data_IF_898124418302
#
_entry.id   IF_898124418302
#
_cell.length_a   1.000
_cell.length_b   1.000
_cell.length_c   1.000
_cell.angle_alpha   90.00
_cell.angle_beta   90.00
_cell.angle_gamma   90.00
#
_symmetry.space_group_name_H-M   'P 1'
#
loop_
_entity.id
_entity.type
_entity.pdbx_description
1 polymer ?
#
# COMPACT_ATOMS: atom_id res chain seq x y z
N UNK A 1 37.53 56.38 -14.07
CA UNK A 1 35.84 55.92 -14.94
C UNK A 1 35.95 54.76 -15.34
N UNK A 2 35.97 53.26 -14.43
CA UNK A 2 35.88 52.25 -15.06
C UNK A 2 35.19 50.84 -14.35
N UNK A 3 34.60 52.10 -12.92
CA UNK A 3 34.07 51.12 -12.39
C UNK A 3 31.78 50.86 -12.36
N UNK A 4 31.68 51.06 -13.54
CA UNK A 4 30.48 50.98 -13.83
C UNK A 4 30.49 49.80 -14.56
N UNK A 5 30.96 49.21 -14.87
CA UNK A 5 31.13 47.67 -16.37
C UNK A 5 30.97 46.53 -15.37
N UNK A 6 31.25 46.31 -13.85
CA UNK A 6 31.01 45.22 -12.87
C UNK A 6 29.85 45.06 -12.27
N UNK A 7 28.94 44.56 -12.83
CA UNK A 7 27.02 44.33 -12.67
C UNK A 7 28.18 42.10 -11.75
N UNK A 8 27.99 42.75 -10.42
CA UNK A 8 28.01 41.56 -9.34
C UNK A 8 26.66 40.89 -9.51
N UNK A 9 26.64 40.33 -10.73
CA UNK A 9 25.65 38.92 -10.84
C UNK A 9 25.93 38.43 -9.27
N UNK A 10 25.01 38.67 -8.52
CA UNK A 10 24.93 37.76 -6.94
C UNK A 10 23.92 36.64 -8.15
N UNK A 11 24.99 34.89 -7.96
CA UNK A 11 24.09 34.48 -8.44
C UNK A 11 22.82 34.16 -7.36
N UNK A 12 21.53 34.27 -7.42
CA UNK A 12 20.77 34.12 -6.45
C UNK A 12 20.89 32.00 -6.41
N UNK A 13 21.47 32.09 -5.16
CA UNK A 13 21.56 31.00 -4.80
C UNK A 13 20.06 29.82 -4.93
N UNK A 14 20.13 29.41 -6.06
CA UNK A 14 19.26 28.51 -6.70
C UNK A 14 20.04 27.19 -5.70
N UNK A 15 18.77 26.77 -4.69
CA UNK A 15 19.25 25.92 -4.01
C UNK A 15 18.63 24.37 -5.41
N UNK A 16 19.83 24.22 -6.05
CA UNK A 16 20.17 22.84 -6.20
C UNK A 16 20.10 21.76 -5.63
N UNK A 17 18.69 21.39 -5.42
CA UNK A 17 18.35 20.28 -4.62
C UNK A 17 19.61 19.38 -4.62
N UNK A 18 20.69 19.21 -3.98
CA UNK A 18 22.03 18.93 -3.67
C UNK A 18 21.33 17.25 -3.14
N UNK A 19 19.90 16.98 -2.77
CA UNK A 19 19.60 15.77 -2.15
C UNK A 19 19.43 15.20 -3.47
N UNK A 20 20.17 13.77 -3.90
CA UNK A 20 19.63 13.01 -5.16
C UNK A 20 18.32 12.79 -5.38
N UNK A 21 18.10 13.52 -6.94
CA UNK A 21 16.95 13.09 -7.30
C UNK A 21 16.89 12.02 -7.42
N UNK A 22 15.76 11.02 -5.99
CA UNK A 22 15.76 9.73 -5.41
C UNK A 22 13.87 9.74 -6.31
N UNK A 23 13.89 8.48 -7.27
CA UNK A 23 12.75 8.48 -7.79
C UNK A 23 11.46 7.78 -7.19
N UNK A 24 12.02 7.51 -6.16
CA UNK A 24 11.34 7.00 -4.65
C UNK A 24 11.44 7.95 -3.66
N UNK A 25 11.92 9.15 -3.56
CA UNK A 25 12.22 10.03 -2.60
C UNK A 25 12.48 9.66 -1.15
N UNK A 26 13.77 9.02 -1.25
CA UNK A 26 14.38 8.80 0.46
C UNK A 26 13.74 7.76 0.82
N UNK A 27 12.59 6.99 0.35
CA UNK A 27 11.32 6.19 0.98
C UNK A 27 11.75 4.43 1.42
N UNK A 28 13.27 4.20 1.08
CA UNK A 28 13.73 2.96 0.80
C UNK A 28 15.23 2.97 0.75
N UNK A 29 15.56 4.00 2.04
CA UNK A 29 16.94 4.17 2.62
C UNK A 29 17.32 2.42 3.61
N UNK A 30 16.00 2.27 4.07
CA UNK A 30 16.45 0.72 5.34
C UNK A 30 15.41 -0.28 4.56
N UNK A 31 16.09 -1.43 5.13
CA UNK A 31 15.24 -2.60 5.00
C UNK A 31 13.85 -2.61 6.02
N UNK A 32 13.49 -1.69 6.74
CA UNK A 32 12.54 -1.73 7.58
C UNK A 32 11.37 -0.94 6.54
N UNK A 33 11.99 0.45 5.75
CA UNK A 33 11.32 0.49 4.90
C UNK A 33 10.45 0.05 3.93
N UNK A 34 11.87 -0.96 3.29
CA UNK A 34 11.54 -1.49 1.87
C UNK A 34 10.27 -2.61 2.58
N UNK A 35 10.19 -3.17 3.98
CA UNK A 35 9.71 -3.80 4.11
C UNK A 35 8.29 -3.61 4.44
N UNK A 36 8.28 -2.18 4.62
CA UNK A 36 6.94 -1.76 5.35
C UNK A 36 6.07 -1.15 4.14
N UNK A 37 6.71 -1.40 2.64
CA UNK A 37 6.24 -0.69 1.37
C UNK A 37 5.68 -1.86 0.94
N UNK A 38 6.65 -3.75 0.77
CA UNK A 38 5.91 -4.13 0.26
C UNK A 38 4.44 -5.20 0.84
N UNK A 39 4.81 -5.08 2.42
CA UNK A 39 3.67 -5.32 3.34
C UNK A 39 2.30 -4.27 3.17
N UNK A 40 2.90 -3.29 2.60
CA UNK A 40 1.54 -2.32 2.50
C UNK A 40 1.20 -2.30 0.85
N UNK A 41 1.93 -3.29 -0.01
CA UNK A 41 1.85 -3.60 -1.70
C UNK A 41 0.51 -4.62 -1.57
N UNK A 42 1.17 -5.82 -0.66
CA UNK A 42 0.66 -6.96 -0.57
C UNK A 42 -0.96 -7.03 0.29
N UNK A 43 -1.01 -6.02 1.09
CA UNK A 43 -2.44 -5.49 1.54
C UNK A 43 -3.39 -5.35 1.21
N UNK A 44 -2.77 -4.19 0.41
CA UNK A 44 -3.89 -3.33 -0.94
C UNK A 44 -4.37 -4.59 -1.96
N UNK A 45 -3.09 -5.29 -2.42
CA UNK A 45 -3.56 -6.14 -3.29
C UNK A 45 -4.63 -7.46 -2.59
N UNK A 46 -4.21 -8.10 -1.80
CA UNK A 46 -4.91 -9.16 -0.60
C UNK A 46 -6.35 -8.51 -0.71
N UNK A 47 -6.70 -7.48 -0.58
CA UNK A 47 -8.30 -6.56 -0.10
C UNK A 47 -8.75 -7.01 -1.76
N UNK A 48 -8.37 -6.35 -1.86
CA UNK A 48 -8.84 -6.25 -3.50
C UNK A 48 -9.44 -8.00 -4.27
N UNK A 49 -8.13 -8.74 -3.95
CA UNK A 49 -8.64 -10.18 -4.44
C UNK A 49 -9.83 -10.60 -3.46
N UNK A 50 -9.57 -10.45 -2.29
CA UNK A 50 -11.12 -10.52 -1.12
C UNK A 50 -12.03 -10.56 -1.67
N UNK A 51 -12.21 -9.24 -2.04
CA UNK A 51 -13.37 -8.72 -2.52
C UNK A 51 -13.85 -9.69 -3.82
N UNK A 52 -12.85 -9.33 -4.50
CA UNK A 52 -13.38 -10.10 -6.19
C UNK A 52 -13.88 -11.47 -6.10
N UNK A 53 -13.36 -12.31 -4.97
CA UNK A 53 -13.65 -13.82 -4.49
C UNK A 53 -14.87 -13.84 -3.94
N UNK A 54 -15.21 -13.04 -2.80
CA UNK A 54 -16.52 -12.52 -2.74
C UNK A 54 -17.60 -12.44 -3.77
N UNK A 55 -17.13 -11.82 -4.45
CA UNK A 55 -18.09 -11.14 -5.72
C UNK A 55 -18.46 -12.73 -6.67
N UNK A 56 -17.34 -13.30 -6.72
CA UNK A 56 -17.56 -14.73 -7.59
C UNK A 56 -18.52 -15.42 -6.98
N UNK A 57 -18.23 -15.71 -5.55
CA UNK A 57 -18.95 -16.65 -4.77
C UNK A 57 -20.50 -16.18 -4.87
N UNK A 58 -20.80 -15.04 -4.41
CA UNK A 58 -21.76 -14.75 -4.55
C UNK A 58 -22.77 -14.80 -5.52
N UNK A 59 -22.35 -14.60 -6.87
CA UNK A 59 -22.54 -14.47 -8.52
C UNK A 59 -23.32 -16.33 -8.49
N UNK A 60 -22.06 -17.49 -8.10
CA UNK A 60 -22.14 -18.49 -8.24
C UNK A 60 -23.28 -19.07 -7.37
N UNK A 61 -23.49 -18.90 -6.10
CA UNK A 61 -24.38 -18.80 -5.22
C UNK A 61 -25.92 -18.48 -6.01
N UNK A 62 -26.03 -17.73 -6.29
CA UNK A 62 -27.64 -17.08 -7.47
C UNK A 62 -27.91 -17.98 -8.17
N UNK A 63 -26.65 -17.81 -9.17
CA UNK A 63 -26.64 -18.90 -10.52
C UNK A 63 -27.11 -20.46 -10.14
N UNK A 64 -27.14 -20.99 -9.03
CA UNK A 64 -26.63 -22.44 -8.77
C UNK A 64 -28.36 -23.13 -8.49
N UNK A 65 -29.71 -21.86 -8.88
CA UNK A 65 -30.78 -22.55 -8.93
C UNK A 65 -31.53 -23.35 -7.89
N UNK A 66 -30.76 -23.90 -6.87
CA UNK A 66 -31.42 -24.70 -6.23
C UNK A 66 -30.50 -25.98 -6.30
N UNK A 67 -29.56 -26.11 -7.33
CA UNK A 67 -29.19 -27.16 -7.35
C UNK A 67 -27.95 -27.55 -5.78
N UNK A 68 -27.85 -28.16 -5.18
CA UNK A 68 -27.53 -28.61 -3.87
C UNK A 68 -26.18 -28.78 -3.78
N UNK A 69 -25.44 -29.62 -5.14
CA UNK A 69 -24.11 -29.13 -5.08
C UNK A 69 -23.53 -28.43 -5.69
N UNK A 70 -24.04 -27.49 -6.57
CA UNK A 70 -23.31 -26.03 -6.98
C UNK A 70 -23.59 -25.39 -5.72
N UNK A 71 -24.77 -25.44 -5.11
CA UNK A 71 -24.97 -24.15 -3.72
C UNK A 71 -24.02 -24.61 -2.85
N UNK A 72 -23.83 -25.77 -2.15
CA UNK A 72 -22.59 -26.41 -1.02
C UNK A 72 -21.37 -25.57 -1.90
N UNK A 73 -20.85 -25.69 -3.05
CA UNK A 73 -19.53 -25.20 -3.51
C UNK A 73 -19.50 -23.66 -3.38
N UNK A 74 -20.89 -23.24 -4.02
CA UNK A 74 -20.85 -21.41 -3.78
C UNK A 74 -20.48 -21.16 -2.33
N UNK A 75 -21.27 -21.53 -1.37
CA UNK A 75 -20.62 -21.66 0.17
C UNK A 75 -19.55 -21.87 0.65
N UNK A 76 -18.71 -23.14 0.52
CA UNK A 76 -17.24 -23.28 0.62
C UNK A 76 -16.49 -22.06 -0.31
N UNK A 77 -16.78 -21.68 -1.41
CA UNK A 77 -16.12 -20.63 -1.88
C UNK A 77 -16.16 -19.40 -1.29
N UNK A 78 -17.46 -18.81 -0.79
CA UNK A 78 -17.65 -17.91 0.35
C UNK A 78 -16.94 -18.02 1.66
N UNK A 79 -17.14 -19.26 2.01
CA UNK A 79 -16.13 -19.25 3.25
C UNK A 79 -14.44 -18.66 2.98
N UNK A 80 -14.04 -19.32 1.97
CA UNK A 80 -12.52 -19.07 2.10
C UNK A 80 -12.09 -17.85 1.73
N UNK A 81 -13.15 -17.09 0.51
CA UNK A 81 -12.75 -15.74 0.35
C UNK A 81 -12.80 -14.94 2.19
N UNK A 82 -13.75 -15.36 2.90
CA UNK A 82 -14.00 -14.38 4.02
C UNK A 82 -12.94 -15.08 5.27
N UNK A 83 -12.43 -16.08 5.26
CA UNK A 83 -11.20 -16.57 5.24
C UNK A 83 -9.90 -16.08 5.23
N UNK A 84 -9.62 -15.71 4.06
CA UNK A 84 -8.33 -14.83 3.30
C UNK A 84 -8.38 -13.66 4.01
N UNK A 85 -10.14 -13.03 4.08
CA UNK A 85 -10.28 -11.55 4.20
C UNK A 85 -10.04 -10.95 5.79
N UNK A 86 -10.33 -12.11 6.78
CA UNK A 86 -9.84 -12.36 8.46
C UNK A 86 -8.26 -12.25 8.51
N UNK A 87 -7.94 -13.19 7.50
CA UNK A 87 -6.36 -13.63 7.34
C UNK A 87 -5.62 -12.53 7.22
N UNK A 88 -5.61 -11.66 6.17
CA UNK A 88 -5.78 -10.60 5.71
C UNK A 88 -6.03 -9.10 6.95
N UNK A 89 -6.60 -9.39 7.39
CA UNK A 89 -6.78 -7.91 8.60
C UNK A 89 -5.88 -8.27 9.60
N UNK A 90 -5.88 -9.70 9.96
CA UNK A 90 -5.05 -10.21 11.24
C UNK A 90 -3.12 -9.90 10.96
N UNK A 91 -2.94 -9.82 9.42
CA UNK A 91 -1.47 -9.41 9.26
C UNK A 91 -1.70 -7.46 9.58
N UNK A 92 -2.36 -7.33 8.99
CA UNK A 92 -2.90 -5.61 8.88
C UNK A 92 -2.46 -4.97 10.69
N UNK A 93 -3.00 -6.19 11.67
CA UNK A 93 -3.65 -5.44 12.97
C UNK A 93 -1.60 -6.06 13.58
N UNK A 94 -1.07 -6.93 13.03
CA UNK A 94 0.37 -7.22 13.62
C UNK A 94 0.89 -6.07 12.95
N UNK A 95 1.10 -5.63 12.13
CA UNK A 95 1.74 -5.03 11.11
C UNK A 95 1.60 -3.99 12.46
N UNK A 96 0.03 -3.51 12.62
CA UNK A 96 0.46 -2.29 13.33
C UNK A 96 0.80 -2.46 15.08
N UNK A 97 0.77 -3.20 15.05
CA UNK A 97 1.72 -3.57 16.40
C UNK A 97 3.54 -3.30 16.35
N UNK A 98 3.77 -3.63 15.42
CA UNK A 98 5.32 -4.19 14.95
C UNK A 98 5.77 -2.61 14.76
N UNK A 99 5.07 -1.75 14.02
CA UNK A 99 5.47 -0.37 14.19
C UNK A 99 5.26 0.31 14.84
N UNK A 100 4.63 0.32 15.69
CA UNK A 100 4.05 0.93 16.98
C UNK A 100 5.32 0.62 17.82
N UNK A 101 5.88 -0.39 17.80
CA UNK A 101 6.58 -1.16 18.85
C UNK A 101 8.20 -0.51 18.16
N UNK A 102 8.62 -0.23 17.01
CA UNK A 102 9.56 0.36 16.15
C UNK A 102 9.80 2.11 16.57
N UNK A 103 8.72 2.50 16.52
CA UNK A 103 8.33 4.27 16.60
C UNK A 103 8.05 4.51 15.44
N UNK A 104 7.51 4.07 14.58
CA UNK A 104 7.82 3.82 12.84
C UNK A 104 6.15 4.31 12.77
N UNK A 105 5.10 5.59 11.82
CA UNK A 105 3.97 5.70 11.74
C UNK A 105 3.84 4.90 10.47
N UNK A 106 2.47 4.31 10.07
CA UNK A 106 2.10 3.47 8.94
C UNK A 106 1.09 4.44 7.59
N UNK A 107 2.05 4.69 6.99
CA UNK A 107 0.97 5.34 5.20
C UNK A 107 0.50 4.19 4.73
N UNK A 108 -0.33 3.39 4.98
CA UNK A 108 -1.17 2.33 4.54
C UNK A 108 -2.26 2.97 3.62
N UNK A 109 -2.35 4.21 3.58
CA UNK A 109 -3.63 5.07 3.10
C UNK A 109 -2.83 6.32 2.44
N UNK A 110 -2.29 6.27 2.42
CA UNK A 110 -1.61 7.48 1.92
C UNK A 110 -1.87 9.19 2.61
N UNK A 111 -1.68 8.97 3.90
CA UNK A 111 -1.76 9.85 4.46
C UNK A 111 -0.30 10.88 4.78
N UNK A 112 -0.85 12.05 4.11
CA UNK A 112 -0.13 13.21 3.90
C UNK A 112 0.47 14.14 4.86
N UNK A 113 1.46 13.22 5.72
CA UNK A 113 1.90 14.29 7.16
C UNK A 113 3.25 14.28 6.49
#
# INVERSE_FOLDING_TARGET
>A
MFDLLVTKVFAASTDIPTEPINPLGGRLTDLNSVFVWITNLVIILGLALVVVFLAMGFIRFITSQGDKVATEQAQKWVTYAVIGGVGLFLVYAIKGVILNLVGQKDDLLGGND
#
